data_IF_233115317758
#
_entry.id   IF_233115317758
#
_cell.length_a   1.000
_cell.length_b   1.000
_cell.length_c   1.000
_cell.angle_alpha   90.00
_cell.angle_beta   90.00
_cell.angle_gamma   90.00
#
_symmetry.space_group_name_H-M   'P 1'
#
loop_
_entity.id
_entity.type
_entity.pdbx_description
1 polymer ?
#
# COMPACT_ATOMS: atom_id res chain seq x y z
N UNK A 1 41.12 42.14 0.34
CA UNK A 1 41.33 40.68 0.08
C UNK A 1 40.39 39.95 1.03
N UNK A 2 40.72 40.04 2.15
CA UNK A 2 39.86 39.23 3.30
C UNK A 2 38.11 39.22 2.84
N UNK A 3 37.94 40.51 2.77
CA UNK A 3 36.23 39.90 2.81
C UNK A 3 35.52 39.40 1.74
N UNK A 4 36.60 39.03 0.60
CA UNK A 4 36.10 38.41 -0.83
C UNK A 4 36.02 37.20 -0.21
N UNK A 5 36.98 36.35 0.27
CA UNK A 5 37.42 34.77 0.78
C UNK A 5 36.13 35.06 1.61
N UNK A 6 35.83 35.66 2.33
CA UNK A 6 34.88 35.19 3.48
C UNK A 6 33.45 34.82 3.01
N UNK A 7 33.64 35.92 2.11
CA UNK A 7 32.10 35.53 1.18
C UNK A 7 32.05 34.44 0.15
N UNK A 8 32.90 34.32 -0.44
CA UNK A 8 33.25 32.61 -1.30
C UNK A 8 32.75 31.32 -0.43
N UNK A 9 33.73 31.31 0.85
CA UNK A 9 33.57 30.17 2.06
C UNK A 9 32.41 30.63 2.44
N UNK A 10 31.34 30.88 2.91
CA UNK A 10 29.89 31.07 3.19
C UNK A 10 29.01 30.86 1.90
N UNK A 11 29.32 31.11 1.20
CA UNK A 11 28.42 30.34 -0.37
C UNK A 11 28.74 28.96 -0.70
N UNK A 12 29.86 28.40 -0.23
CA UNK A 12 30.42 27.01 -0.57
C UNK A 12 29.35 26.37 0.53
N UNK A 13 29.71 26.87 2.09
CA UNK A 13 28.97 26.60 3.06
C UNK A 13 27.52 26.62 2.78
N UNK A 14 26.71 27.26 2.13
CA UNK A 14 25.57 27.27 2.09
C UNK A 14 24.93 26.32 1.18
N UNK A 15 25.69 25.95 -0.37
CA UNK A 15 25.17 24.82 -0.52
C UNK A 15 25.14 23.64 -0.42
N UNK A 16 26.49 23.56 0.40
CA UNK A 16 26.52 21.62 1.29
C UNK A 16 25.34 21.58 2.43
N UNK A 17 24.08 22.87 2.84
CA UNK A 17 23.24 22.49 3.72
C UNK A 17 22.03 22.40 2.81
N UNK A 18 21.93 23.42 1.38
CA UNK A 18 20.32 22.86 0.93
C UNK A 18 20.68 21.54 0.02
N UNK A 19 21.96 20.91 -0.10
CA UNK A 19 22.01 19.01 -1.08
C UNK A 19 21.61 18.22 0.43
N UNK A 20 21.46 18.55 1.55
CA UNK A 20 21.38 17.72 2.97
C UNK A 20 19.40 17.58 2.88
N UNK A 21 19.07 18.92 2.58
CA UNK A 21 17.43 18.78 3.20
C UNK A 21 16.87 17.98 2.14
N UNK A 22 17.53 17.42 0.95
CA UNK A 22 16.63 17.12 -0.27
C UNK A 22 16.88 15.26 -0.16
N UNK A 23 17.80 14.90 0.69
CA UNK A 23 17.78 13.70 0.95
C UNK A 23 17.07 12.98 1.49
N UNK A 24 15.93 13.80 2.82
CA UNK A 24 15.61 13.45 3.64
C UNK A 24 13.55 13.09 2.84
N UNK A 25 13.98 13.79 1.48
CA UNK A 25 12.63 13.40 1.21
C UNK A 25 12.65 12.69 0.06
N UNK A 26 13.62 12.30 -0.36
CA UNK A 26 13.95 10.95 -1.32
C UNK A 26 14.13 9.87 -0.22
N UNK A 27 14.42 9.49 1.21
CA UNK A 27 13.98 8.44 1.65
C UNK A 27 12.64 8.17 2.29
N UNK A 28 11.66 9.51 2.17
CA UNK A 28 10.82 9.23 2.61
C UNK A 28 9.67 9.45 1.65
N UNK A 29 9.65 9.60 0.33
CA UNK A 29 8.60 9.99 -0.38
C UNK A 29 7.24 9.81 0.21
N UNK A 30 6.24 9.97 -0.59
CA UNK A 30 4.62 10.15 -0.44
C UNK A 30 4.35 8.80 -1.18
N UNK A 31 4.68 7.82 -1.38
CA UNK A 31 4.77 6.95 -1.75
C UNK A 31 5.07 5.55 -1.40
N UNK A 32 6.21 5.39 -0.50
CA UNK A 32 6.46 4.75 0.80
C UNK A 32 4.61 4.96 1.68
N UNK A 33 4.66 5.97 2.17
CA UNK A 33 3.02 5.96 2.62
C UNK A 33 2.13 5.37 1.84
N UNK A 34 1.97 5.50 0.87
CA UNK A 34 1.04 5.42 0.01
C UNK A 34 1.49 3.64 -0.36
N UNK A 35 2.40 2.74 -0.42
CA UNK A 35 2.54 1.67 -0.33
C UNK A 35 1.99 0.65 1.03
N UNK A 36 2.37 1.65 1.84
CA UNK A 36 2.35 1.13 3.74
C UNK A 36 0.61 0.95 3.88
N UNK A 37 -0.33 2.15 3.05
CA UNK A 37 -1.57 2.34 3.27
C UNK A 37 -2.40 1.01 2.36
N UNK A 38 -1.93 1.15 1.24
CA UNK A 38 -2.26 0.00 0.35
C UNK A 38 -1.82 -1.75 0.50
N UNK A 39 -0.99 -1.67 1.43
CA UNK A 39 -0.44 -2.81 1.85
C UNK A 39 -1.69 -3.85 3.49
N UNK A 40 -1.84 -2.38 3.87
CA UNK A 40 -2.93 -2.46 5.35
C UNK A 40 -4.35 -1.76 4.92
N UNK A 41 -4.42 -1.49 3.68
CA UNK A 41 -5.95 -1.73 3.01
C UNK A 41 -6.00 -3.29 2.06
N UNK A 42 -5.32 -3.94 1.87
CA UNK A 42 -4.89 -5.19 1.15
C UNK A 42 -5.64 -6.37 2.23
N UNK A 43 -4.82 -6.32 3.60
CA UNK A 43 -4.67 -6.75 4.51
C UNK A 43 -6.23 -6.65 4.84
N UNK A 44 -6.50 -5.90 4.95
CA UNK A 44 -8.07 -5.38 5.81
C UNK A 44 -9.04 -6.01 4.91
N UNK A 45 -9.40 -5.84 3.72
CA UNK A 45 -9.90 -6.74 2.82
C UNK A 45 -9.62 -8.37 2.20
N UNK A 46 -8.40 -8.64 2.80
CA UNK A 46 -8.31 -9.98 2.59
C UNK A 46 -8.70 -11.04 3.94
N UNK A 47 -8.59 -10.61 5.06
CA UNK A 47 -9.62 -10.79 6.30
C UNK A 47 -10.88 -10.51 6.22
N UNK A 48 -11.73 -9.77 5.63
CA UNK A 48 -13.20 -9.50 5.34
C UNK A 48 -13.52 -10.85 4.60
N UNK A 49 -13.02 -10.60 3.28
CA UNK A 49 -13.46 -11.86 2.69
C UNK A 49 -13.31 -13.30 3.29
N UNK A 50 -12.12 -13.39 4.06
CA UNK A 50 -11.84 -14.55 4.59
C UNK A 50 -12.83 -14.77 5.94
N UNK A 51 -13.58 -14.00 6.06
CA UNK A 51 -14.61 -14.36 7.29
C UNK A 51 -15.80 -14.38 5.93
N UNK A 52 -15.91 -13.61 5.40
CA UNK A 52 -17.42 -13.41 4.77
C UNK A 52 -17.40 -15.17 3.92
N UNK A 53 -16.02 -15.40 3.67
CA UNK A 53 -16.49 -17.25 2.93
C UNK A 53 -16.68 -17.89 4.00
N UNK A 54 -15.89 -17.80 5.18
CA UNK A 54 -16.57 -18.11 6.76
C UNK A 54 -17.60 -18.51 6.80
N UNK A 55 -18.55 -17.52 6.84
CA UNK A 55 -19.77 -17.49 7.66
C UNK A 55 -20.69 -17.59 6.57
N UNK A 56 -20.25 -17.29 5.62
CA UNK A 56 -21.42 -17.65 4.14
C UNK A 56 -22.51 -18.62 4.06
N UNK A 57 -22.18 -19.20 4.78
CA UNK A 57 -23.54 -20.76 4.91
C UNK A 57 -23.99 -20.75 6.42
N UNK A 58 -23.71 -19.93 7.03
CA UNK A 58 -24.31 -19.36 8.36
C UNK A 58 -26.07 -18.92 8.22
N UNK A 59 -27.15 -19.51 8.94
CA UNK A 59 -27.92 -19.17 8.43
C UNK A 59 -27.98 -17.35 8.57
N UNK A 60 -29.35 -16.80 8.67
CA UNK A 60 -29.13 -15.17 8.49
C UNK A 60 -27.85 -14.50 8.45
N UNK A 61 -26.80 -14.75 8.25
CA UNK A 61 -25.44 -14.10 8.05
C UNK A 61 -25.71 -13.24 6.71
N UNK A 62 -25.57 -11.96 7.32
CA UNK A 62 -25.18 -10.62 6.64
C UNK A 62 -23.54 -10.50 6.09
N UNK A 63 -23.12 -10.64 4.87
CA UNK A 63 -21.82 -10.21 4.79
C UNK A 63 -21.47 -8.86 4.74
N UNK A 64 -19.80 -8.59 5.42
CA UNK A 64 -19.79 -7.09 5.65
C UNK A 64 -19.11 -6.97 4.39
N UNK A 65 -19.74 -6.31 3.32
CA UNK A 65 -18.95 -6.09 1.95
C UNK A 65 -18.37 -4.36 1.86
N UNK A 66 -17.39 -3.72 1.25
CA UNK A 66 -16.78 -2.50 0.14
C UNK A 66 -18.08 -2.21 -0.53
N UNK A 67 -17.96 -1.46 -0.71
CA UNK A 67 -19.04 -0.82 -1.57
C UNK A 67 -18.30 -0.80 -3.33
N UNK A 68 -17.54 -1.06 -2.98
CA UNK A 68 -16.94 -1.99 -4.78
C UNK A 68 -17.46 -3.39 -4.75
N UNK A 69 -17.79 -3.69 -3.76
CA UNK A 69 -17.76 -5.50 -3.74
C UNK A 69 -19.23 -5.31 -3.75
N UNK A 70 -20.06 -4.77 -2.95
CA UNK A 70 -21.31 -4.64 -3.19
C UNK A 70 -22.04 -4.33 -4.29
N UNK A 71 -21.43 -3.32 -4.99
CA UNK A 71 -22.32 -2.74 -6.01
C UNK A 71 -21.64 -4.25 -7.45
N UNK A 72 -20.59 -4.56 -7.05
CA UNK A 72 -20.20 -6.09 -8.41
C UNK A 72 -21.16 -6.96 -7.79
N UNK A 73 -21.39 -7.07 -6.64
CA UNK A 73 -22.54 -8.51 -6.35
C UNK A 73 -24.43 -8.15 -6.68
N UNK A 74 -24.35 -7.11 -6.60
CA UNK A 74 -25.76 -6.80 -6.89
C UNK A 74 -25.82 -6.86 -8.31
N UNK A 75 -25.26 -7.04 -9.51
CA UNK A 75 -24.85 -7.16 -10.63
C UNK A 75 -24.88 -8.31 -11.01
N UNK A 76 -24.89 -9.30 -10.10
CA UNK A 76 -24.14 -10.49 -10.72
C UNK A 76 -25.88 -11.37 -10.05
N UNK A 77 -26.33 -11.30 -8.90
CA UNK A 77 -27.31 -12.01 -8.56
C UNK A 77 -28.68 -11.35 -8.17
N UNK A 78 -30.38 -11.64 -8.39
CA UNK A 78 -31.08 -11.49 -7.48
C UNK A 78 -31.22 -11.51 -6.08
N UNK A 79 -31.68 -11.13 -5.10
CA UNK A 79 -31.53 -11.31 -3.50
C UNK A 79 -32.14 -12.73 -3.42
N UNK A 80 -32.33 -13.85 -4.37
CA UNK A 80 -32.74 -14.93 -3.64
C UNK A 80 -31.53 -15.30 -3.36
N UNK A 81 -32.13 -15.81 -1.93
CA UNK A 81 -30.97 -16.60 -0.64
C UNK A 81 -29.81 -17.51 -0.83
N UNK A 82 -30.76 -18.28 -1.41
CA UNK A 82 -29.28 -19.70 -1.54
C UNK A 82 -28.82 -19.63 -2.87
N UNK A 83 -29.18 -18.71 -4.09
CA UNK A 83 -28.60 -18.42 -5.39
C UNK A 83 -27.12 -17.39 -4.62
N UNK A 84 -27.46 -16.34 -4.09
CA UNK A 84 -26.79 -15.61 -3.50
C UNK A 84 -25.33 -15.77 -2.36
N UNK A 85 -25.95 -16.94 -1.55
CA UNK A 85 -24.84 -17.61 -0.79
C UNK A 85 -23.73 -18.18 -1.71
N UNK A 86 -24.39 -18.91 -2.92
CA UNK A 86 -22.73 -19.46 -3.87
C UNK A 86 -22.28 -18.82 -4.53
N UNK A 87 -22.91 -17.49 -4.90
CA UNK A 87 -22.66 -16.55 -5.69
C UNK A 87 -21.57 -15.70 -4.71
N UNK A 88 -21.93 -15.15 -3.50
CA UNK A 88 -21.02 -14.78 -2.75
C UNK A 88 -19.93 -15.54 -2.52
N UNK A 89 -19.70 -16.74 -2.53
CA UNK A 89 -18.77 -17.59 -1.96
C UNK A 89 -17.99 -17.24 -2.86
N UNK A 90 -18.13 -17.28 -4.41
CA UNK A 90 -17.33 -17.57 -5.28
C UNK A 90 -16.58 -16.47 -6.00
N UNK A 91 -17.93 -15.26 -5.73
CA UNK A 91 -16.89 -13.84 -5.82
C UNK A 91 -16.48 -13.43 -4.72
N UNK A 92 -16.36 -13.87 -3.36
CA UNK A 92 -15.34 -13.42 -2.45
C UNK A 92 -13.91 -14.30 -2.57
N UNK A 93 -13.88 -15.31 -3.18
CA UNK A 93 -13.07 -16.31 -3.47
C UNK A 93 -12.03 -15.75 -4.27
N UNK A 94 -12.53 -15.81 -5.13
CA UNK A 94 -12.10 -14.48 -6.44
C UNK A 94 -11.20 -13.47 -6.21
N UNK A 95 -12.34 -12.73 -5.18
CA UNK A 95 -11.63 -11.60 -5.24
C UNK A 95 -10.65 -11.35 -3.91
N UNK A 96 -10.51 -12.69 -2.84
CA UNK A 96 -9.53 -12.73 -1.99
C UNK A 96 -8.07 -13.42 -3.25
N UNK A 97 -8.50 -14.24 -4.12
CA UNK A 97 -7.46 -14.90 -4.68
C UNK A 97 -6.56 -13.61 -5.24
N UNK A 98 -7.58 -12.46 -6.18
CA UNK A 98 -6.78 -11.64 -6.89
C UNK A 98 -6.32 -10.27 -5.67
N UNK A 99 -6.99 -10.12 -4.73
CA UNK A 99 -6.44 -9.22 -3.50
C UNK A 99 -5.02 -9.94 -2.91
N UNK A 100 -4.92 -11.32 -2.50
CA UNK A 100 -4.23 -11.99 -2.43
C UNK A 100 -2.20 -11.54 -3.67
N UNK A 101 -2.75 -11.75 -4.71
CA UNK A 101 -1.66 -10.87 -6.06
C UNK A 101 -1.48 -9.38 -5.81
N UNK A 102 -2.14 -8.88 -5.40
CA UNK A 102 -1.94 -7.32 -5.05
C UNK A 102 -1.30 -6.66 -3.95
N UNK A 103 -1.62 -7.84 -2.27
CA UNK A 103 -0.75 -7.42 -1.35
C UNK A 103 0.91 -8.32 -1.43
N UNK A 104 0.93 -9.27 -2.24
CA UNK A 104 2.39 -9.65 -2.28
C UNK A 104 2.80 -8.47 -3.63
N UNK A 105 2.55 -8.14 -4.17
CA UNK A 105 3.15 -7.29 -5.27
C UNK A 105 3.42 -5.46 -3.98
N UNK A 106 2.50 -5.22 -3.56
CA UNK A 106 2.31 -4.53 -2.76
C UNK A 106 4.01 -4.50 -1.75
N UNK A 107 3.67 -5.77 -0.25
CA UNK A 107 4.87 -5.56 0.31
C UNK A 107 6.33 -5.69 -0.77
N UNK A 108 6.09 -6.45 -1.92
CA UNK A 108 7.44 -6.60 -2.40
C UNK A 108 8.07 -5.65 -2.90
N UNK A 109 7.34 -4.00 -3.54
CA UNK A 109 7.42 -3.19 -3.99
C UNK A 109 8.25 -2.26 -2.73
N UNK A 110 7.73 -2.17 -1.31
CA UNK A 110 7.87 -1.64 0.03
C UNK A 110 9.09 -2.44 0.40
N UNK A 111 9.08 -3.68 0.23
CA UNK A 111 10.98 -3.72 0.49
C UNK A 111 11.60 -3.09 -0.27
N UNK A 112 11.44 -3.67 -1.61
CA UNK A 112 12.70 -3.16 -2.04
C UNK A 112 13.05 -1.39 -2.65
N UNK A 113 12.29 -0.97 -1.66
CA UNK A 113 12.34 0.63 -1.33
C UNK A 113 13.16 0.50 -0.21
N UNK A 114 12.99 0.09 0.06
CA UNK A 114 13.63 0.14 1.50
C UNK A 114 15.05 -0.75 1.48
N UNK A 115 14.77 -1.60 1.01
CA UNK A 115 16.18 -1.95 0.41
C UNK A 115 17.62 -0.88 -0.53
N UNK A 116 16.76 -0.11 -1.20
CA UNK A 116 17.59 1.00 -2.29
C UNK A 116 17.34 2.19 -1.55
N UNK A 117 17.11 2.58 -0.37
CA UNK A 117 17.21 3.16 0.82
C UNK A 117 18.84 2.84 1.34
N UNK A 118 18.56 1.36 2.17
CA UNK A 118 19.74 1.03 2.69
C UNK A 118 21.10 1.14 2.28
N UNK A 119 21.08 0.62 0.61
CA UNK A 119 22.12 0.88 -0.42
C UNK A 119 22.68 2.32 -0.82
N UNK A 120 21.76 3.08 -1.09
CA UNK A 120 22.08 4.46 -0.82
C UNK A 120 22.88 5.09 0.10
N UNK A 121 22.35 4.83 1.36
CA UNK A 121 23.12 5.30 2.84
C UNK A 121 24.31 4.39 2.75
N UNK A 122 24.46 3.04 2.56
CA UNK A 122 25.88 2.55 2.42
C UNK A 122 26.86 3.07 1.78
N UNK A 123 26.83 3.49 0.56
CA UNK A 123 27.19 3.73 -0.72
C UNK A 123 27.58 5.51 0.35
N UNK A 124 26.91 6.00 0.99
CA UNK A 124 28.04 7.03 1.68
C UNK A 124 28.79 7.01 2.63
N UNK A 125 28.77 5.73 2.52
CA UNK A 125 30.43 5.74 3.85
C UNK A 125 31.50 4.90 3.01
N UNK A 126 32.06 5.36 1.71
CA UNK A 126 33.27 5.10 1.32
C UNK A 126 33.82 6.22 0.84
#
# INVERSE_FOLDING_TARGET
>A
MTVLFKTIVILFISQSLIAQTDMSSILYDNSVQALEEAVKKAGRKHALYSYNIANATTPDFEPILYPEDQAELESMAPMDREYFQKVLIEHMSTSLARNRNFHAAYLSLYKKKFEIYRQVATLGKK
#
